data_IF_225871416397
#
_entry.id   IF_225871416397
#
_cell.length_a   1.000
_cell.length_b   1.000
_cell.length_c   1.000
_cell.angle_alpha   90.00
_cell.angle_beta   90.00
_cell.angle_gamma   90.00
#
_symmetry.space_group_name_H-M   'P 1'
#
loop_
_entity.id
_entity.type
_entity.pdbx_description
1 polymer ?
#
# COMPACT_ATOMS: atom_id res chain seq x y z
N UNK A 1 -28.67 -2.73 5.20
CA UNK A 1 -27.71 -3.38 3.72
C UNK A 1 -28.52 -2.91 2.38
N UNK A 2 -29.56 -2.58 2.72
CA UNK A 2 -30.56 -2.17 1.50
C UNK A 2 -30.40 -0.66 0.41
N UNK A 3 -29.96 0.47 1.62
CA UNK A 3 -29.23 1.59 1.32
C UNK A 3 -27.93 1.93 0.43
N UNK A 4 -27.06 1.08 1.25
CA UNK A 4 -25.96 0.72 0.43
C UNK A 4 -26.25 0.02 -1.09
N UNK A 5 -27.38 -1.04 -1.18
CA UNK A 5 -27.26 -1.76 -2.76
C UNK A 5 -28.11 -1.02 -3.67
N UNK A 6 -29.24 0.17 -3.01
CA UNK A 6 -29.64 1.21 -4.03
C UNK A 6 -28.27 2.14 -4.10
N UNK A 7 -27.43 2.32 -3.48
CA UNK A 7 -26.66 3.70 -4.41
C UNK A 7 -25.48 2.86 -4.91
N UNK A 8 -25.10 1.80 -4.75
CA UNK A 8 -24.29 1.04 -5.73
C UNK A 8 -25.07 0.98 -7.32
N UNK A 9 -26.18 0.28 -7.16
CA UNK A 9 -26.99 0.34 -8.83
C UNK A 9 -26.82 1.71 -9.25
N UNK A 10 -26.58 2.83 -8.53
CA UNK A 10 -27.25 4.31 -9.17
C UNK A 10 -25.75 4.62 -10.08
N UNK A 11 -24.95 4.09 -9.39
CA UNK A 11 -23.30 4.60 -10.18
C UNK A 11 -23.76 3.43 -12.25
N UNK A 12 -23.55 4.32 -13.23
CA UNK A 12 -23.61 4.23 -14.32
C UNK A 12 -21.81 3.54 -14.52
N UNK A 13 -21.13 3.67 -13.81
CA UNK A 13 -19.92 2.82 -14.26
C UNK A 13 -20.07 1.52 -13.34
N UNK A 14 -20.54 1.04 -12.49
CA UNK A 14 -20.79 -0.06 -12.18
C UNK A 14 -22.04 -0.58 -12.74
N UNK A 15 -22.73 -0.26 -13.37
CA UNK A 15 -23.78 -0.88 -14.84
C UNK A 15 -23.30 -1.69 -15.33
N UNK A 16 -22.10 -1.52 -16.15
CA UNK A 16 -20.87 -2.35 -16.79
C UNK A 16 -20.60 -3.63 -15.83
N UNK A 17 -20.96 -4.04 -15.50
CA UNK A 17 -20.63 -5.77 -14.01
C UNK A 17 -19.06 -5.42 -13.93
N UNK A 18 -18.40 -5.48 -12.98
CA UNK A 18 -17.55 -5.46 -12.64
C UNK A 18 -16.89 -6.77 -13.38
N UNK A 19 -16.13 -6.16 -14.25
CA UNK A 19 -15.39 -7.79 -15.54
C UNK A 19 -13.94 -8.34 -14.77
N UNK A 20 -14.37 -9.61 -14.64
CA UNK A 20 -13.53 -10.16 -13.79
C UNK A 20 -12.43 -11.05 -15.27
N UNK A 21 -12.74 -10.12 -16.05
CA UNK A 21 -12.12 -11.29 -17.37
C UNK A 21 -10.29 -11.27 -17.31
N UNK A 22 -10.05 -10.24 -16.64
CA UNK A 22 -8.34 -10.65 -16.71
C UNK A 22 -7.87 -11.22 -15.29
N UNK A 23 -8.94 -11.13 -14.30
CA UNK A 23 -8.63 -11.96 -13.27
C UNK A 23 -8.71 -13.39 -13.55
N UNK A 24 -9.88 -13.80 -14.41
CA UNK A 24 -10.14 -15.66 -15.04
C UNK A 24 -8.76 -16.08 -15.84
N UNK A 25 -8.00 -15.20 -16.11
CA UNK A 25 -6.72 -15.58 -17.44
C UNK A 25 -5.43 -15.66 -16.62
N UNK A 26 -5.40 -15.29 -14.75
CA UNK A 26 -4.70 -15.34 -14.31
C UNK A 26 -5.56 -17.02 -12.98
N UNK A 27 -6.25 -16.41 -13.20
CA UNK A 27 -6.77 -18.37 -11.85
C UNK A 27 -6.94 -19.21 -13.20
N UNK A 28 -7.05 -19.55 -14.06
CA UNK A 28 -7.39 -20.55 -14.80
C UNK A 28 -6.38 -22.36 -15.21
N UNK A 29 -4.59 -21.37 -14.92
CA UNK A 29 -4.18 -22.87 -14.70
C UNK A 29 -3.82 -22.86 -13.55
N UNK A 30 -4.57 -22.25 -12.34
CA UNK A 30 -4.40 -22.83 -10.45
C UNK A 30 -4.90 -24.04 -10.13
N UNK A 31 -4.02 -25.23 -9.95
CA UNK A 31 -4.23 -26.61 -9.96
C UNK A 31 -5.36 -26.52 -8.96
N UNK A 32 -6.56 -26.72 -8.36
CA UNK A 32 -7.30 -26.90 -7.37
C UNK A 32 -7.15 -28.02 -6.52
N UNK A 33 -6.90 -27.31 -5.78
CA UNK A 33 -6.09 -28.07 -4.25
C UNK A 33 -7.75 -28.39 -3.59
N UNK A 34 -7.33 -29.92 -3.69
CA UNK A 34 -8.71 -30.63 -3.31
C UNK A 34 -8.92 -30.07 -1.64
N UNK A 35 -9.88 -29.98 -1.42
CA UNK A 35 -10.47 -28.89 0.31
C UNK A 35 -10.08 -30.04 1.39
N UNK A 36 -9.11 -31.24 1.44
CA UNK A 36 -8.84 -32.08 2.33
C UNK A 36 -7.36 -31.67 3.20
N UNK A 37 -7.13 -30.21 2.70
CA UNK A 37 -5.69 -30.02 3.95
C UNK A 37 -6.31 -29.14 5.25
N UNK A 38 -7.19 -29.66 6.31
CA UNK A 38 -7.24 -29.49 7.42
C UNK A 38 -6.39 -28.82 7.77
N UNK A 39 -6.33 -27.60 7.31
CA UNK A 39 -5.42 -26.16 8.05
C UNK A 39 -6.14 -25.92 9.32
N UNK A 40 -5.82 -27.12 10.46
CA UNK A 40 -5.60 -26.92 11.42
C UNK A 40 -5.21 -26.08 11.90
N UNK A 41 -5.52 -24.89 12.88
CA UNK A 41 -5.03 -24.03 13.39
C UNK A 41 -4.50 -24.24 14.93
N UNK A 42 -3.14 -24.74 15.19
CA UNK A 42 -2.66 -24.92 16.48
C UNK A 42 -2.56 -23.30 17.10
N UNK A 43 -3.48 -23.22 18.08
CA UNK A 43 -3.58 -22.32 19.04
C UNK A 43 -2.41 -22.90 19.92
N UNK A 44 -1.39 -22.58 20.14
CA UNK A 44 -0.72 -22.96 21.93
C UNK A 44 0.53 -22.03 21.77
N UNK A 45 0.90 -21.57 22.82
CA UNK A 45 2.20 -21.08 23.46
C UNK A 45 3.43 -22.01 23.19
N UNK A 46 4.56 -20.25 23.18
CA UNK A 46 5.92 -21.03 23.72
C UNK A 46 7.23 -21.48 22.85
N UNK A 47 8.10 -21.16 22.56
CA UNK A 47 9.37 -21.48 23.22
C UNK A 47 9.78 -22.94 22.07
N UNK A 48 11.03 -22.83 21.26
CA UNK A 48 12.06 -23.66 20.58
C UNK A 48 12.34 -24.62 20.28
N UNK A 49 12.92 -24.98 19.43
CA UNK A 49 13.66 -25.89 18.62
C UNK A 49 13.09 -26.81 17.59
N UNK A 50 13.64 -26.50 16.36
CA UNK A 50 14.26 -27.51 15.34
C UNK A 50 13.98 -27.76 14.33
N UNK A 51 14.62 -27.09 12.58
CA UNK A 51 14.69 -27.55 11.68
C UNK A 51 13.81 -27.42 10.68
N UNK A 52 14.11 -27.16 9.31
CA UNK A 52 15.33 -27.02 8.51
C UNK A 52 15.06 -26.14 7.87
N UNK A 53 16.37 -25.27 7.66
CA UNK A 53 16.47 -23.74 6.65
C UNK A 53 16.47 -24.16 5.26
N UNK A 54 15.31 -23.93 4.47
CA UNK A 54 15.38 -23.94 3.02
C UNK A 54 17.12 -23.44 2.33
N UNK A 55 17.35 -23.75 1.58
CA UNK A 55 18.95 -23.55 0.64
C UNK A 55 18.63 -22.60 0.52
N UNK A 56 18.70 -22.00 0.71
CA UNK A 56 19.77 -20.13 -0.58
C UNK A 56 21.15 -20.83 -1.29
N UNK A 57 20.39 -19.89 -1.97
CA UNK A 57 21.65 -20.51 -3.63
C UNK A 57 23.05 -19.78 -2.52
N UNK A 58 23.99 -20.38 -2.82
CA UNK A 58 25.64 -20.45 -2.47
C UNK A 58 26.07 -19.11 -2.43
N UNK A 59 26.03 -18.44 -1.70
CA UNK A 59 26.96 -17.15 -1.46
C UNK A 59 28.37 -17.73 -1.51
N UNK A 60 28.92 -17.59 -2.56
CA UNK A 60 30.26 -17.80 -2.68
C UNK A 60 31.42 -17.35 -1.44
N UNK A 61 31.52 -18.12 -0.66
CA UNK A 61 32.30 -17.50 0.48
C UNK A 61 33.90 -18.23 0.38
N UNK A 62 34.58 -16.94 -0.41
CA UNK A 62 36.19 -17.33 -0.25
C UNK A 62 36.82 -17.14 1.20
N UNK A 63 37.27 -18.87 1.72
CA UNK A 63 37.45 -18.63 2.52
C UNK A 63 39.08 -18.47 2.00
N UNK A 64 40.46 -17.61 2.70
CA UNK A 64 41.46 -16.99 2.86
C UNK A 64 42.02 -17.99 3.83
N UNK A 65 43.02 -18.77 3.72
CA UNK A 65 43.49 -19.78 4.46
C UNK A 65 44.72 -19.38 4.96
N UNK A 66 45.63 -18.85 5.47
CA UNK A 66 47.04 -18.01 6.14
C UNK A 66 47.83 -18.90 6.99
N UNK A 67 47.60 -19.95 6.42
CA UNK A 67 48.40 -20.93 7.29
C UNK A 67 50.01 -21.03 6.07
N UNK A 68 50.85 -20.70 6.08
CA UNK A 68 51.79 -21.25 5.16
C UNK A 68 53.30 -20.95 6.81
N UNK A 69 53.35 -23.08 6.46
CA UNK A 69 53.96 -23.49 7.27
C UNK A 69 54.59 -24.42 6.52
N UNK A 70 55.72 -24.37 5.20
CA UNK A 70 56.58 -25.47 5.30
C UNK A 70 57.22 -25.62 3.47
N UNK A 71 58.37 -25.07 3.74
CA UNK A 71 59.61 -25.85 2.70
C UNK A 71 59.00 -25.63 1.32
N UNK A 72 59.89 -25.00 0.63
CA UNK A 72 60.18 -25.07 -0.67
C UNK A 72 60.14 -25.25 -1.96
N UNK A 73 60.70 -24.86 -2.86
CA UNK A 73 60.32 -24.92 -4.34
C UNK A 73 59.52 -24.62 -5.06
N UNK A 74 60.16 -23.02 -5.97
CA UNK A 74 59.43 -22.62 -7.42
C UNK A 74 58.69 -22.90 -8.02
N UNK A 75 57.98 -22.18 -8.19
CA UNK A 75 57.10 -22.11 -9.80
C UNK A 75 56.28 -20.98 -9.67
N UNK A 76 57.09 -19.88 -10.08
CA UNK A 76 56.62 -18.95 -10.52
C UNK A 76 56.07 -18.73 -11.74
N UNK A 77 54.30 -19.21 -11.87
CA UNK A 77 53.61 -19.35 -12.77
C UNK A 77 52.25 -18.23 -12.50
N UNK A 78 52.51 -17.34 -12.79
CA UNK A 78 52.06 -15.91 -13.15
C UNK A 78 51.01 -16.34 -14.36
N UNK A 79 49.38 -16.40 -14.24
CA UNK A 79 48.93 -16.45 -15.53
C UNK A 79 48.74 -15.35 -16.05
N UNK A 80 48.83 -15.51 -17.48
CA UNK A 80 48.97 -14.51 -18.59
C UNK A 80 47.83 -13.08 -18.58
N UNK A 81 48.62 -12.23 -18.59
CA UNK A 81 48.10 -10.57 -18.78
C UNK A 81 46.59 -10.69 -19.18
N UNK A 82 45.54 -10.84 -18.89
CA UNK A 82 44.04 -10.55 -19.34
C UNK A 82 44.21 -8.90 -19.69
N UNK A 83 44.02 -8.96 -21.44
CA UNK A 83 44.03 -7.78 -22.07
C UNK A 83 42.66 -6.27 -21.79
N UNK A 84 43.33 -5.86 -20.94
CA UNK A 84 42.63 -4.42 -20.62
C UNK A 84 41.77 -4.20 -21.59
N UNK A 85 40.73 -5.08 -21.59
CA UNK A 85 39.68 -3.77 -22.60
C UNK A 85 38.89 -2.34 -22.02
N UNK A 86 39.31 -1.66 -22.59
CA UNK A 86 38.81 0.01 -22.03
C UNK A 86 37.54 -0.33 -22.60
N UNK A 87 36.62 -0.06 -21.02
CA UNK A 87 35.34 0.45 -21.00
C UNK A 87 34.73 2.09 -21.76
N UNK A 88 34.62 1.68 -22.48
CA UNK A 88 34.26 3.13 -23.37
C UNK A 88 32.78 3.96 -21.77
N UNK A 89 32.93 4.61 -21.62
CA UNK A 89 32.49 5.64 -21.03
C UNK A 89 30.92 5.69 -21.95
N UNK A 90 29.65 5.52 -21.92
CA UNK A 90 28.33 5.97 -22.17
C UNK A 90 27.79 6.91 -20.66
N UNK A 91 28.18 8.28 -21.07
CA UNK A 91 28.11 9.30 -19.89
C UNK A 91 26.49 10.04 -19.89
N UNK A 92 26.21 9.91 -21.26
CA UNK A 92 25.13 11.03 -21.34
C UNK A 92 24.07 10.02 -21.09
N UNK A 93 22.94 8.87 -21.25
CA UNK A 93 21.91 8.08 -21.26
C UNK A 93 21.71 8.05 -19.77
N UNK A 94 22.56 8.09 -19.12
CA UNK A 94 22.40 7.48 -17.66
C UNK A 94 21.50 8.35 -16.39
N UNK A 95 21.76 9.94 -16.76
CA UNK A 95 21.57 10.73 -16.21
C UNK A 95 19.81 11.08 -16.08
N UNK A 96 19.62 10.85 -17.37
CA UNK A 96 18.22 11.15 -17.89
C UNK A 96 17.35 10.37 -17.41
N UNK A 97 17.70 8.82 -17.41
CA UNK A 97 16.71 8.24 -16.22
C UNK A 97 16.44 8.38 -14.39
N UNK A 98 17.92 9.06 -14.01
CA UNK A 98 18.00 9.80 -12.42
C UNK A 98 17.14 10.50 -12.52
N UNK A 99 16.89 11.78 -13.30
CA UNK A 99 16.35 13.03 -13.56
C UNK A 99 15.02 12.61 -13.55
N UNK A 100 14.37 11.95 -14.52
CA UNK A 100 13.19 11.68 -14.88
C UNK A 100 12.88 10.57 -13.57
N UNK A 101 13.45 9.54 -12.92
CA UNK A 101 13.26 9.20 -11.45
C UNK A 101 13.24 10.14 -10.28
N UNK A 102 13.95 11.20 -10.26
CA UNK A 102 13.66 12.24 -9.23
C UNK A 102 12.52 12.92 -9.65
N UNK A 103 12.11 13.73 -10.53
CA UNK A 103 10.83 14.28 -10.77
C UNK A 103 9.78 13.49 -10.86
N UNK A 104 9.67 11.94 -11.33
CA UNK A 104 8.07 11.55 -10.71
C UNK A 104 8.37 11.15 -9.36
N UNK A 105 9.27 10.78 -8.79
CA UNK A 105 9.04 11.28 -7.29
C UNK A 105 8.53 12.57 -6.37
N UNK A 106 8.66 13.42 -7.10
CA UNK A 106 8.50 15.07 -6.81
C UNK A 106 7.18 14.87 -6.77
N UNK A 107 6.77 14.48 -8.11
CA UNK A 107 4.94 14.59 -8.17
C UNK A 107 4.12 13.66 -7.23
N UNK A 108 4.84 12.47 -7.16
CA UNK A 108 3.94 11.64 -6.55
C UNK A 108 4.28 12.23 -4.87
N UNK A 109 4.74 13.23 -4.91
CA UNK A 109 5.30 13.66 -2.81
C UNK A 109 3.99 14.88 -3.12
N UNK A 110 4.18 16.03 -4.33
CA UNK A 110 2.83 16.66 -4.03
C UNK A 110 2.16 16.25 -3.90
N UNK A 111 1.12 15.30 -4.97
CA UNK A 111 -0.15 14.74 -5.00
C UNK A 111 -0.72 14.04 -3.81
N UNK A 112 0.53 13.83 -2.97
CA UNK A 112 0.28 13.03 -1.79
C UNK A 112 -0.12 14.04 -0.94
N UNK A 113 0.56 14.88 -0.84
CA UNK A 113 0.81 16.29 0.10
C UNK A 113 -0.66 17.17 -0.18
N UNK A 114 -0.70 17.47 -1.25
CA UNK A 114 -2.46 17.76 -1.68
C UNK A 114 -3.12 16.90 -1.66
N UNK A 115 -3.40 15.45 -1.69
CA UNK A 115 -4.53 15.07 -1.09
C UNK A 115 -4.59 15.10 0.75
N UNK A 116 -3.28 14.75 1.10
CA UNK A 116 -3.58 14.98 2.61
C UNK A 116 -4.11 16.25 3.03
N UNK A 117 -3.75 17.52 2.58
CA UNK A 117 -4.43 18.73 2.47
C UNK A 117 -6.26 18.89 2.31
N UNK A 118 -6.29 18.28 1.34
CA UNK A 118 -7.63 18.25 0.79
C UNK A 118 -8.80 17.35 2.15
N UNK A 119 -8.15 16.59 2.17
CA UNK A 119 -8.81 15.62 3.50
C UNK A 119 -8.93 16.20 4.07
N UNK A 120 -7.77 17.10 4.97
CA UNK A 120 -7.70 17.70 6.30
C UNK A 120 -8.92 18.46 6.17
N UNK A 121 -9.21 19.62 4.94
CA UNK A 121 -10.12 20.63 4.76
C UNK A 121 -11.78 19.89 4.46
N UNK A 122 -11.45 18.81 4.32
CA UNK A 122 -13.14 18.16 3.70
C UNK A 122 -13.59 17.69 5.24
N UNK A 123 -12.95 17.22 6.34
CA UNK A 123 -13.04 16.74 7.58
C UNK A 123 -13.12 18.17 8.63
N UNK A 124 -13.07 18.89 8.53
CA UNK A 124 -13.17 20.66 9.11
C UNK A 124 -14.34 20.87 8.71
N UNK A 125 -14.78 21.20 7.94
CA UNK A 125 -15.96 21.23 6.58
C UNK A 125 -16.91 20.11 7.33
N UNK A 126 -16.90 19.15 7.31
CA UNK A 126 -17.83 17.94 7.90
C UNK A 126 -18.25 18.34 9.37
N UNK A 127 -17.19 18.66 10.27
CA UNK A 127 -17.14 18.90 11.86
C UNK A 127 -17.84 20.46 12.01
N UNK A 128 -17.58 21.55 11.11
CA UNK A 128 -18.49 22.73 11.04
C UNK A 128 -19.61 22.66 10.80
N UNK A 129 -19.99 21.80 9.83
CA UNK A 129 -21.44 21.60 9.43
C UNK A 129 -22.33 20.78 10.51
N UNK A 130 -21.50 19.74 10.83
CA UNK A 130 -22.21 18.57 12.16
C UNK A 130 -22.30 19.78 13.50
N UNK A 131 -21.34 20.72 13.62
CA UNK A 131 -21.47 21.52 14.92
C UNK A 131 -22.75 22.49 14.61
N UNK A 132 -22.64 23.25 13.54
CA UNK A 132 -23.96 24.09 13.24
C UNK A 132 -25.48 23.11 13.11
N UNK A 133 -25.63 22.16 12.56
CA UNK A 133 -26.70 21.25 12.43
C UNK A 133 -27.21 21.17 14.37
N UNK A 134 -26.12 21.39 14.97
CA UNK A 134 -26.49 20.65 16.65
C UNK A 134 -26.80 21.81 17.43
N UNK A 135 -26.04 23.28 16.62
CA UNK A 135 -26.38 24.35 17.55
C UNK A 135 -27.76 24.52 16.74
N UNK A 136 -28.28 24.33 15.60
CA UNK A 136 -29.73 24.67 14.97
C UNK A 136 -30.52 24.22 16.24
N UNK A 137 -30.33 22.60 16.70
CA UNK A 137 -31.37 21.42 17.18
C UNK A 137 -31.52 22.49 18.28
N UNK A 138 -30.22 22.49 19.14
CA UNK A 138 -30.60 23.02 20.17
C UNK A 138 -31.13 24.50 20.50
N UNK A 139 -30.92 25.47 19.82
CA UNK A 139 -31.91 26.82 20.10
C UNK A 139 -33.11 26.59 18.52
N UNK A 140 -33.81 25.05 18.68
CA UNK A 140 -35.12 25.17 17.97
C UNK A 140 -36.25 26.00 18.35
N UNK A 141 -36.33 26.24 19.54
CA UNK A 141 -37.34 26.53 20.14
C UNK A 141 -36.90 28.77 19.98
N UNK A 142 -36.00 29.23 20.12
CA UNK A 142 -35.42 30.68 19.67
C UNK A 142 -35.53 31.13 18.56
N UNK A 143 -35.77 29.92 17.67
CA UNK A 143 -35.65 29.92 16.07
C UNK A 143 -37.03 29.80 15.42
N UNK A 144 -38.05 29.17 16.54
CA UNK A 144 -39.51 28.78 16.09
C UNK A 144 -40.14 30.33 15.76
N UNK A 145 -40.76 30.50 14.98
CA UNK A 145 -41.80 31.71 14.68
C UNK A 145 -42.92 31.51 14.82
N UNK A 146 -43.38 31.95 16.51
CA UNK A 146 -45.02 31.54 16.71
C UNK A 146 -46.27 32.05 15.88
N UNK A 147 -45.76 32.93 14.72
CA UNK A 147 -46.70 33.14 13.92
C UNK A 147 -47.43 32.06 12.82
N UNK A 148 -46.28 31.03 12.68
CA UNK A 148 -46.99 29.66 12.64
C UNK A 148 -47.22 28.40 13.25
N UNK A 149 -47.60 28.67 14.72
CA UNK A 149 -48.42 27.95 15.45
C UNK A 149 -50.32 28.32 15.43
N UNK A 150 -50.86 27.60 14.54
CA UNK A 150 -52.03 27.83 14.25
C UNK A 150 -52.81 27.26 15.66
N UNK A 151 -52.76 27.07 17.12
CA UNK A 151 -52.89 26.51 17.93
C UNK A 151 -52.75 28.22 18.89
N UNK A 152 -53.25 28.80 19.35
CA UNK A 152 -53.21 29.69 20.09
C UNK A 152 -53.30 28.99 21.61
N UNK A 153 -53.55 28.25 22.01
CA UNK A 153 -53.28 27.34 23.65
C UNK A 153 -51.58 26.83 23.75
N UNK A 154 -51.40 26.23 22.34
CA UNK A 154 -49.97 25.81 22.69
C UNK A 154 -49.12 27.19 21.97
N UNK A 155 -49.06 28.10 21.74
CA UNK A 155 -48.22 29.45 21.47
C UNK A 155 -48.18 29.90 22.77
N UNK A 156 -48.99 30.06 23.43
CA UNK A 156 -49.08 30.71 24.99
C UNK A 156 -47.77 29.91 25.68
N UNK A 157 -47.21 28.44 25.65
CA UNK A 157 -46.29 27.78 26.37
C UNK A 157 -45.17 27.46 25.69
N UNK A 158 -44.81 28.17 24.42
CA UNK A 158 -44.05 27.78 24.05
C UNK A 158 -42.73 29.60 24.12
#
# INVERSE_FOLDING_TARGET
>A
MEKAKKLLMQDPKLKKGFKFDHVWLLMKDIPKFSDNVNIGIPDTESDTVGFPASQTPEFSSFTINLNSDDGGSNSSQRPIESKKAKLKRKLDEDNTCMDNLVSSTEKILNFLKESASSREKNNEMVLLRMQKKLALKENKILLTNLNFIDDINTRQFI
#
